data_IF_437719711969
#
_entry.id   IF_437719711969
#
_cell.length_a   1.000
_cell.length_b   1.000
_cell.length_c   1.000
_cell.angle_alpha   90.00
_cell.angle_beta   90.00
_cell.angle_gamma   90.00
#
_symmetry.space_group_name_H-M   'P 1'
#
loop_
_entity.id
_entity.type
_entity.pdbx_description
1 polymer ?
#
# COMPACT_ATOMS: atom_id res chain seq x y z
N UNK A 1 10.53 -5.19 -10.49
CA UNK A 1 10.78 -5.75 -9.20
C UNK A 1 10.37 -6.44 -8.51
N UNK A 2 11.12 -8.27 -8.88
CA UNK A 2 9.93 -9.39 -7.87
C UNK A 2 10.58 -9.61 -6.21
N UNK A 3 10.22 -10.25 -5.97
CA UNK A 3 10.49 -10.57 -4.30
C UNK A 3 12.13 -10.88 -3.93
N UNK A 4 12.82 -11.51 -5.32
CA UNK A 4 14.58 -11.74 -5.05
C UNK A 4 14.85 -10.83 -5.16
N UNK A 5 14.72 -9.78 -6.17
CA UNK A 5 15.30 -8.57 -6.31
C UNK A 5 15.24 -7.79 -5.40
N UNK A 6 14.35 -7.73 -4.72
CA UNK A 6 13.60 -6.84 -3.32
C UNK A 6 14.72 -7.70 -2.34
N UNK A 7 14.72 -8.73 -1.71
CA UNK A 7 15.54 -9.16 -1.00
C UNK A 7 17.07 -8.93 -1.20
N UNK A 8 17.68 -8.94 -2.14
CA UNK A 8 18.84 -8.28 -2.25
C UNK A 8 19.32 -7.06 -2.60
N UNK A 9 18.14 -5.77 -3.14
CA UNK A 9 18.27 -4.67 -2.76
C UNK A 9 18.29 -4.14 -1.24
N UNK A 10 17.28 -5.36 -0.80
CA UNK A 10 16.95 -4.55 0.81
C UNK A 10 18.34 -4.92 1.73
N UNK A 11 18.63 -6.36 0.98
CA UNK A 11 20.56 -6.69 1.70
C UNK A 11 21.20 -5.66 1.61
N UNK A 12 21.71 -5.48 0.43
CA UNK A 12 22.68 -4.27 -0.18
C UNK A 12 22.34 -3.28 0.47
N UNK A 13 21.09 -2.85 0.53
CA UNK A 13 20.91 -1.06 1.10
C UNK A 13 21.28 -0.63 2.59
N UNK A 14 20.93 -2.68 3.48
CA UNK A 14 20.49 -2.45 5.00
C UNK A 14 22.06 -2.92 5.43
N UNK A 15 22.66 -3.51 4.62
CA UNK A 15 24.55 -4.00 4.83
C UNK A 15 23.81 -5.28 5.90
N UNK A 16 22.48 -6.05 5.59
CA UNK A 16 22.28 -7.55 6.58
C UNK A 16 22.30 -8.37 5.59
N UNK A 17 22.29 -9.43 5.90
CA UNK A 17 22.57 -10.82 5.59
C UNK A 17 21.07 -10.89 4.07
N UNK A 18 21.32 -11.46 3.55
CA UNK A 18 20.18 -11.90 2.30
C UNK A 18 19.42 -12.35 3.06
N UNK A 19 19.53 -13.49 3.90
CA UNK A 19 18.21 -14.18 5.09
C UNK A 19 17.93 -13.66 6.35
N UNK A 20 18.02 -12.52 6.64
CA UNK A 20 18.18 -11.57 7.62
C UNK A 20 17.16 -10.26 6.83
N UNK A 21 17.10 -10.09 5.42
CA UNK A 21 16.44 -9.61 4.93
C UNK A 21 15.44 -9.92 4.21
N UNK A 22 15.08 -11.37 3.97
CA UNK A 22 14.09 -12.06 3.74
C UNK A 22 13.49 -12.21 4.47
N UNK A 23 13.73 -12.72 6.14
CA UNK A 23 13.18 -13.19 7.12
C UNK A 23 12.60 -11.92 7.78
N UNK A 24 13.00 -10.31 8.00
CA UNK A 24 12.52 -9.36 7.96
C UNK A 24 11.15 -9.25 6.75
N UNK A 25 11.48 -9.00 5.56
CA UNK A 25 9.89 -9.22 4.36
C UNK A 25 9.08 -9.82 4.68
N UNK A 26 9.14 -11.16 4.91
CA UNK A 26 8.50 -12.48 5.46
C UNK A 26 7.86 -11.98 6.48
N UNK A 27 8.18 -11.33 8.04
CA UNK A 27 7.75 -10.89 8.61
C UNK A 27 6.69 -10.03 8.91
N UNK A 28 6.98 -8.78 8.14
CA UNK A 28 6.44 -7.75 7.62
C UNK A 28 5.22 -8.04 7.07
N UNK A 29 5.00 -9.27 6.03
CA UNK A 29 4.20 -9.70 5.16
C UNK A 29 3.04 -10.41 5.95
N UNK A 30 3.21 -11.63 7.02
CA UNK A 30 3.04 -11.61 7.55
C UNK A 30 2.15 -11.03 8.70
N UNK A 31 2.42 -10.21 9.49
CA UNK A 31 2.14 -9.51 10.74
C UNK A 31 0.73 -8.63 9.76
N UNK A 32 1.32 -8.06 8.56
CA UNK A 32 0.15 -7.45 7.94
C UNK A 32 -1.11 -8.02 7.51
N UNK A 33 -0.77 -9.39 6.59
CA UNK A 33 -1.82 -10.59 6.19
C UNK A 33 -2.16 -10.76 8.06
N UNK A 34 -2.08 -11.22 8.59
CA UNK A 34 -2.27 -11.61 9.87
C UNK A 34 -3.71 -10.20 10.48
N UNK A 35 -2.95 -9.04 10.46
CA UNK A 35 -3.66 -8.08 11.05
C UNK A 35 -5.31 -7.79 10.20
N UNK A 36 -4.73 -8.05 8.89
CA UNK A 36 -5.51 -7.40 7.71
C UNK A 36 -7.10 -8.63 7.47
N UNK A 37 -6.60 -9.84 7.85
CA UNK A 37 -7.67 -10.98 8.01
C UNK A 37 -8.66 -10.69 9.41
N UNK A 38 -7.96 -10.29 10.48
CA UNK A 38 -8.44 -9.59 11.43
C UNK A 38 -9.28 -8.34 11.15
N UNK A 39 -9.57 -7.93 10.10
CA UNK A 39 -10.21 -6.44 9.52
C UNK A 39 -9.17 -5.33 10.58
N UNK A 40 -8.35 -5.48 10.89
CA UNK A 40 -7.49 -4.61 11.85
C UNK A 40 -6.71 -3.98 10.36
N UNK A 41 -6.67 -2.96 10.99
CA UNK A 41 -6.04 -1.46 10.05
C UNK A 41 -4.46 -1.62 9.80
N UNK A 42 -3.35 -1.86 9.16
CA UNK A 42 -1.50 -1.79 9.60
C UNK A 42 -0.98 -1.14 9.00
N UNK A 43 -0.18 -0.24 9.70
CA UNK A 43 0.86 0.40 9.38
C UNK A 43 2.06 -0.24 9.08
N UNK A 44 2.73 0.10 8.29
CA UNK A 44 4.23 -0.26 7.91
C UNK A 44 5.34 1.02 8.41
N UNK A 45 5.99 0.84 9.22
CA UNK A 45 6.84 2.56 9.82
C UNK A 45 7.65 2.45 8.26
N UNK A 46 7.47 3.98 8.28
CA UNK A 46 8.20 5.24 7.37
C UNK A 46 7.42 4.63 5.42
N UNK A 47 6.75 3.63 5.34
CA UNK A 47 6.26 3.19 4.22
C UNK A 47 4.93 3.69 3.66
N UNK A 48 3.84 2.32 4.31
CA UNK A 48 2.65 3.06 4.47
C UNK A 48 1.60 2.31 4.63
N UNK A 49 0.33 2.34 5.12
CA UNK A 49 -0.57 1.85 5.98
C UNK A 49 -1.72 0.84 5.04
N UNK A 50 -2.23 0.05 5.42
CA UNK A 50 -3.24 -0.90 4.79
C UNK A 50 -4.02 -0.72 4.90
N UNK A 51 -5.70 -0.73 4.80
CA UNK A 51 -7.09 -0.56 5.64
C UNK A 51 -8.12 -2.27 4.75
N UNK A 52 -8.68 -2.24 5.20
CA UNK A 52 -9.82 -3.25 4.64
C UNK A 52 -10.79 -1.96 4.82
N UNK A 53 -11.35 -1.63 3.74
CA UNK A 53 -12.91 -0.63 3.68
C UNK A 53 -13.72 -1.62 4.38
N UNK A 54 -14.37 -1.26 5.32
CA UNK A 54 -15.69 -2.01 6.00
C UNK A 54 -16.68 -1.53 4.73
N UNK A 55 -16.83 -2.41 4.00
CA UNK A 55 -18.14 -2.26 3.13
C UNK A 55 -19.40 -2.23 4.39
N UNK A 56 -20.13 -0.93 4.56
CA UNK A 56 -21.12 -0.49 5.09
C UNK A 56 -22.12 -1.11 3.82
N UNK A 57 -22.88 -2.38 4.08
CA UNK A 57 -23.42 -3.05 3.20
C UNK A 57 -24.37 -1.78 3.03
N UNK A 58 -24.44 -1.25 1.63
CA UNK A 58 -25.61 0.12 1.62
C UNK A 58 -26.89 -0.76 2.53
N UNK A 59 -27.38 0.11 2.95
CA UNK A 59 -28.87 -0.15 2.97
C UNK A 59 -29.55 0.43 1.88
N UNK A 60 -30.18 -0.44 1.53
CA UNK A 60 -30.66 -0.27 -0.03
C UNK A 60 -31.88 0.65 0.55
N UNK A 61 -31.37 1.76 -0.26
CA UNK A 61 -32.19 2.81 0.15
C UNK A 61 -33.43 2.38 -0.96
N UNK A 62 -35.04 1.99 -0.58
CA UNK A 62 -35.84 1.89 -1.34
C UNK A 62 -36.02 2.78 -2.82
N UNK A 63 -35.93 2.47 -3.34
CA UNK A 63 -35.35 3.30 -5.11
C UNK A 63 -35.42 2.62 -6.11
N UNK A 64 -36.98 1.82 -5.99
CA UNK A 64 -37.12 1.27 -7.10
C UNK A 64 -36.63 -0.02 -8.32
N UNK A 65 -37.41 -1.43 -8.12
CA UNK A 65 -37.19 -2.19 -8.79
C UNK A 65 -36.73 -2.64 -9.93
N UNK A 66 -35.93 -3.73 -10.13
CA UNK A 66 -34.87 -3.48 -11.57
C UNK A 66 -33.60 -4.41 -11.70
N UNK A 67 -33.75 -5.62 -11.76
CA UNK A 67 -33.13 -6.97 -12.24
C UNK A 67 -31.37 -6.87 -11.09
N UNK A 68 -31.34 -8.24 -10.38
CA UNK A 68 -30.29 -8.48 -10.15
C UNK A 68 -29.62 -9.08 -11.19
N UNK A 69 -28.64 -8.02 -11.84
CA UNK A 69 -27.88 -9.80 -12.70
C UNK A 69 -26.19 -9.05 -12.24
N UNK A 70 -24.81 -10.47 -12.36
CA UNK A 70 -23.84 -9.87 -12.72
C UNK A 70 -23.23 -9.27 -13.53
N UNK A 71 -22.64 -7.65 -13.29
CA UNK A 71 -22.40 -6.65 -13.88
C UNK A 71 -21.63 -7.49 -15.12
N UNK A 72 -21.82 -7.77 -16.43
CA UNK A 72 -21.21 -8.36 -17.08
C UNK A 72 -21.26 -7.08 -18.05
N UNK A 73 -20.81 -6.25 -18.01
CA UNK A 73 -19.93 -5.00 -18.80
C UNK A 73 -20.03 -5.75 -20.52
N UNK A 74 -20.94 -6.10 -21.41
CA UNK A 74 -21.30 -6.74 -22.54
C UNK A 74 -20.38 -6.51 -23.60
N UNK A 75 -19.09 -5.50 -23.23
CA UNK A 75 -17.91 -4.91 -24.01
C UNK A 75 -16.43 -5.71 -23.47
N UNK A 76 -16.70 -6.67 -22.62
CA UNK A 76 -15.01 -7.94 -22.50
C UNK A 76 -14.48 -6.79 -22.09
N UNK A 77 -14.39 -5.71 -21.68
CA UNK A 77 -13.33 -5.37 -20.29
C UNK A 77 -13.45 -5.18 -18.81
N UNK A 78 -12.74 -5.82 -18.17
CA UNK A 78 -12.38 -6.30 -17.16
C UNK A 78 -13.25 -5.25 -16.25
N UNK A 79 -14.36 -5.57 -15.12
CA UNK A 79 -14.88 -4.97 -14.40
C UNK A 79 -13.01 -5.08 -13.25
N UNK A 80 -12.93 -3.69 -13.23
CA UNK A 80 -12.17 -3.22 -12.41
C UNK A 80 -12.26 -3.79 -11.00
N UNK A 81 -12.01 -4.55 -10.70
CA UNK A 81 -11.90 -5.00 -9.25
C UNK A 81 -11.21 -4.05 -8.37
N UNK A 82 -11.95 -3.40 -7.85
CA UNK A 82 -10.76 -2.81 -6.42
C UNK A 82 -10.67 -3.17 -5.38
N UNK A 83 -9.25 -3.48 -5.29
CA UNK A 83 -8.84 -4.20 -4.85
C UNK A 83 -9.75 -4.13 -3.01
N UNK A 84 -9.30 -5.21 -2.80
CA UNK A 84 -10.28 -5.76 -1.32
C UNK A 84 -9.30 -5.06 -0.16
N UNK A 85 -8.63 -4.14 -0.30
CA UNK A 85 -7.34 -3.62 0.70
C UNK A 85 -6.98 -2.60 -0.05
N UNK A 86 -7.20 -1.08 0.74
CA UNK A 86 -6.89 0.25 0.55
C UNK A 86 -5.26 0.09 0.85
N UNK A 87 -4.48 1.08 0.15
CA UNK A 87 -2.80 1.52 0.62
C UNK A 87 -2.94 3.06 0.61
N UNK A 88 -2.46 3.14 1.76
CA UNK A 88 -2.31 4.68 1.98
C UNK A 88 -0.86 4.83 2.48
N UNK A 89 -0.05 5.61 1.16
CA UNK A 89 1.34 5.90 1.42
C UNK A 89 1.60 7.00 2.28
N UNK A 90 2.48 6.56 3.62
CA UNK A 90 2.87 7.19 4.34
C UNK A 90 3.81 8.72 4.09
N UNK A 91 3.10 9.70 5.01
CA UNK A 91 4.18 11.47 4.30
C UNK A 91 5.27 11.31 3.55
N UNK A 92 6.18 10.63 4.84
CA UNK A 92 7.77 10.19 3.86
C UNK A 92 7.95 9.68 2.61
N UNK A 93 7.24 8.56 2.90
CA UNK A 93 6.91 7.61 1.82
C UNK A 93 6.82 8.42 -0.07
N UNK A 94 5.78 9.17 0.80
CA UNK A 94 4.74 9.98 -0.27
C UNK A 94 6.00 11.46 -0.48
N UNK A 95 6.45 11.98 0.40
CA UNK A 95 7.58 12.60 0.09
C UNK A 95 8.59 12.45 -1.02
N UNK A 96 8.93 10.71 -0.48
CA UNK A 96 10.37 10.54 -0.90
C UNK A 96 10.15 10.10 -2.50
N UNK A 97 8.77 9.35 -3.00
CA UNK A 97 8.30 9.49 -4.19
C UNK A 97 8.01 10.41 -4.92
N UNK A 98 7.94 11.71 -4.76
CA UNK A 98 7.67 13.17 -5.40
C UNK A 98 6.29 13.38 -5.39
N UNK A 99 5.00 12.22 -5.18
CA UNK A 99 3.99 12.57 -4.97
C UNK A 99 3.39 13.64 -5.06
N UNK A 100 3.82 14.62 -6.04
CA UNK A 100 3.22 15.84 -6.38
C UNK A 100 2.15 16.18 -5.38
N UNK A 101 2.11 17.01 -4.61
CA UNK A 101 1.36 17.62 -3.38
C UNK A 101 0.67 18.98 -4.41
N UNK A 102 0.09 18.23 -5.48
CA UNK A 102 -1.10 19.42 -6.25
C UNK A 102 -1.83 20.49 -4.81
N UNK A 103 -1.46 22.04 -4.82
CA UNK A 103 -1.62 23.20 -3.93
C UNK A 103 -3.27 22.75 -3.68
N UNK A 104 -3.97 22.59 -2.35
CA UNK A 104 -4.98 23.61 -1.88
C UNK A 104 -6.21 22.87 -1.51
N UNK A 105 -6.13 21.56 -0.55
CA UNK A 105 -7.16 20.80 0.03
C UNK A 105 -6.75 20.65 1.57
N UNK A 106 -7.23 20.77 2.42
CA UNK A 106 -6.79 20.84 3.74
C UNK A 106 -6.48 19.27 4.01
N UNK A 107 -7.29 18.34 3.26
CA UNK A 107 -6.87 16.59 3.50
C UNK A 107 -5.77 16.38 3.99
N UNK A 108 -4.45 17.18 3.43
CA UNK A 108 -3.18 16.94 3.95
C UNK A 108 -2.96 16.42 5.30
N UNK A 109 -3.49 17.23 6.14
CA UNK A 109 -3.53 16.88 7.66
C UNK A 109 -3.91 15.38 7.89
N UNK A 110 -4.73 14.80 6.82
CA UNK A 110 -5.33 13.01 7.19
C UNK A 110 -4.46 12.21 6.67
N UNK A 111 -4.03 12.39 6.11
CA UNK A 111 -3.22 11.08 4.79
C UNK A 111 -1.97 10.96 6.03
N UNK A 112 -1.52 11.92 6.58
CA UNK A 112 -0.44 11.38 7.47
C UNK A 112 -1.28 10.80 9.21
N UNK A 113 -2.30 11.16 8.82
CA UNK A 113 -2.75 10.41 10.28
C UNK A 113 -3.57 8.97 10.46
N UNK A 114 -3.57 8.49 9.10
CA UNK A 114 -3.93 6.72 8.89
C UNK A 114 -2.39 5.96 8.90
N UNK A 115 -1.61 6.32 9.13
CA UNK A 115 -0.23 5.79 9.30
C UNK A 115 0.22 5.74 10.63
N UNK A 116 -0.38 7.13 11.48
CA UNK A 116 -0.24 7.09 12.90
C UNK A 116 -1.34 6.58 13.35
N UNK A 117 -2.73 6.08 13.49
CA UNK A 117 -3.96 5.56 13.58
C UNK A 117 -4.32 4.18 13.71
N UNK A 118 -3.41 3.71 12.74
CA UNK A 118 -3.30 1.85 12.45
C UNK A 118 -3.61 1.21 13.88
N UNK A 119 -4.16 0.45 13.40
CA UNK A 119 -4.52 -0.57 14.84
C UNK A 119 -3.39 -1.28 15.18
N UNK A 120 -2.77 -1.66 14.26
CA UNK A 120 -1.19 -2.54 14.19
C UNK A 120 -0.09 -1.94 14.01
N UNK A 121 0.66 -1.39 14.69
CA UNK A 121 2.22 -0.68 14.20
C UNK A 121 3.12 -1.94 13.86
N UNK A 122 3.86 -1.98 12.17
CA UNK A 122 5.06 -2.74 12.00
C UNK A 122 6.27 -1.93 11.98
N UNK A 123 6.81 -1.57 13.57
CA UNK A 123 7.87 -1.42 13.51
C UNK A 123 9.41 -2.01 13.82
N UNK A 124 10.32 -1.89 13.76
CA UNK A 124 11.28 -2.58 14.15
C UNK A 124 11.37 -3.49 14.84
N UNK A 125 10.63 -3.00 15.99
CA UNK A 125 10.58 -4.05 17.35
C UNK A 125 9.47 -5.03 16.89
N UNK A 126 8.34 -5.41 16.55
CA UNK A 126 7.28 -5.93 15.94
C UNK A 126 8.17 -7.16 14.97
N UNK A 127 9.02 -6.72 14.11
CA UNK A 127 9.99 -7.28 12.94
C UNK A 127 10.77 -8.04 14.04
N UNK A 128 11.56 -7.84 14.63
CA UNK A 128 12.57 -8.29 15.94
C UNK A 128 11.80 -9.33 16.28
N UNK A 129 10.56 -9.43 17.28
CA UNK A 129 9.77 -10.27 17.58
C UNK A 129 9.56 -11.58 16.76
N UNK A 130 8.85 -11.11 15.45
CA UNK A 130 7.56 -12.15 15.15
C UNK A 130 8.86 -13.17 13.78
N UNK A 131 10.23 -12.11 14.29
CA UNK A 131 11.56 -13.43 13.32
C UNK A 131 12.09 -14.04 14.13
N UNK A 132 12.25 -13.82 15.54
CA UNK A 132 12.25 -14.94 16.53
C UNK A 132 11.50 -16.06 16.74
N UNK A 133 10.04 -16.03 15.95
CA UNK A 133 9.31 -17.24 16.15
C UNK A 133 9.71 -18.14 15.02
N UNK A 134 10.65 -17.80 14.23
CA UNK A 134 11.48 -18.49 12.75
C UNK A 134 12.35 -19.40 13.50
N UNK A 135 13.35 -20.28 12.66
CA UNK A 135 14.28 -20.90 12.54
C UNK A 135 15.74 -20.43 12.37
N UNK A 136 15.34 -18.94 12.13
CA UNK A 136 16.54 -18.48 12.43
C UNK A 136 16.26 -17.38 13.97
N UNK A 137 18.38 -17.33 13.73
CA UNK A 137 18.64 -16.35 14.48
C UNK A 137 17.64 -15.03 14.86
N UNK A 138 17.08 -14.46 15.78
CA UNK A 138 16.10 -13.66 15.26
C UNK A 138 16.66 -12.09 15.19
N UNK A 139 16.18 -11.48 14.54
CA UNK A 139 16.75 -10.04 14.33
C UNK A 139 17.04 -9.13 15.17
N UNK A 140 17.94 -8.68 15.88
CA UNK A 140 18.17 -7.57 16.46
C UNK A 140 17.38 -6.10 15.95
N UNK A 141 16.85 -5.50 17.03
CA UNK A 141 16.30 -4.47 16.93
C UNK A 141 16.73 -3.39 15.65
N UNK A 142 18.31 -3.83 15.68
CA UNK A 142 19.00 -2.57 15.27
C UNK A 142 18.85 -3.33 13.30
N UNK A 143 18.94 -4.64 13.65
CA UNK A 143 19.15 -4.65 12.66
C UNK A 143 17.73 -5.03 11.74
N UNK A 144 16.55 -5.23 11.94
CA UNK A 144 15.18 -5.40 11.94
C UNK A 144 15.22 -3.48 11.18
N UNK A 145 15.52 -2.44 12.08
CA UNK A 145 15.49 -1.42 11.59
C UNK A 145 16.08 -0.88 10.42
N UNK A 146 17.46 -1.66 10.38
CA UNK A 146 18.28 -1.39 8.51
C UNK A 146 17.65 -1.89 7.81
N UNK A 147 16.94 -3.19 8.15
CA UNK A 147 15.70 -4.10 6.94
C UNK A 147 14.93 -3.55 6.32
N UNK A 148 14.32 -2.74 7.46
CA UNK A 148 13.12 -2.02 7.48
C UNK A 148 13.26 -0.38 6.40
N UNK A 149 14.11 0.23 6.69
CA UNK A 149 14.77 1.44 6.13
C UNK A 149 15.46 0.99 4.73
N UNK A 150 15.85 -0.24 4.64
CA UNK A 150 16.60 -1.15 3.24
C UNK A 150 15.24 -1.09 2.41
N UNK A 151 14.30 -1.62 2.58
CA UNK A 151 12.88 -1.98 2.32
C UNK A 151 12.39 -0.80 1.25
N UNK A 152 12.16 0.38 2.67
CA UNK A 152 11.45 1.13 1.97
C UNK A 152 12.39 1.55 0.75
N UNK A 153 14.09 2.45 1.09
CA UNK A 153 14.62 2.92 0.02
C UNK A 153 14.89 1.95 -1.52
N UNK A 154 14.96 0.43 -1.22
CA UNK A 154 14.61 -0.47 -2.26
C UNK A 154 13.34 -0.30 -3.13
N UNK A 155 12.46 0.07 -2.31
CA UNK A 155 10.98 -0.04 -2.63
C UNK A 155 11.05 1.26 -3.26
N UNK A 156 11.25 2.55 -2.68
CA UNK A 156 10.97 3.62 -3.40
C UNK A 156 11.72 4.23 -4.54
N UNK A 157 13.16 3.31 -4.71
CA UNK A 157 14.17 3.52 -5.87
C UNK A 157 13.58 2.82 -7.07
N UNK A 158 12.59 1.32 -6.80
CA UNK A 158 12.08 0.50 -7.91
C UNK A 158 11.01 1.54 -8.38
N UNK A 159 10.26 1.99 -7.52
CA UNK A 159 8.71 2.88 -7.52
C UNK A 159 9.11 4.05 -8.20
N UNK A 160 10.51 4.76 -7.97
CA UNK A 160 10.63 6.11 -8.81
C UNK A 160 10.81 5.69 -9.83
N UNK A 161 11.57 4.92 -10.54
CA UNK A 161 11.78 4.04 -11.69
C UNK A 161 10.46 4.14 -12.67
N UNK A 162 9.67 3.43 -11.85
CA UNK A 162 8.49 2.89 -12.59
C UNK A 162 8.13 1.29 -12.48
N UNK A 163 9.69 1.32 -12.28
CA UNK A 163 9.05 -0.75 -11.91
C UNK A 163 7.75 -0.97 -10.67
N UNK A 164 7.26 -2.44 -11.21
CA UNK A 164 6.10 -2.97 -10.46
C UNK A 164 6.84 -3.76 -9.26
N UNK A 165 6.89 -3.30 -8.11
CA UNK A 165 7.23 -4.38 -7.25
C UNK A 165 5.64 -5.44 -6.77
N UNK A 166 6.91 -6.83 -7.44
CA UNK A 166 5.13 -7.89 -6.93
C UNK A 166 5.85 -9.01 -6.09
N UNK A 167 5.17 -8.70 -5.01
CA UNK A 167 5.29 -9.15 -3.46
C UNK A 167 4.41 -11.24 -3.80
N UNK A 168 4.89 -11.63 -4.01
CA UNK A 168 4.18 -13.63 -3.58
C UNK A 168 2.98 -13.03 -2.55
N UNK A 169 1.59 -13.71 -2.94
CA UNK A 169 1.25 -13.80 -2.20
C UNK A 169 0.10 -12.81 -1.41
N UNK A 170 0.95 -11.67 -1.24
CA UNK A 170 0.95 -10.41 -0.68
C UNK A 170 -0.07 -9.56 -1.58
N UNK A 171 0.49 -9.38 -2.56
CA UNK A 171 0.28 -8.44 -3.81
C UNK A 171 1.35 -7.62 -4.73
N UNK A 172 0.65 -6.66 -4.85
CA UNK A 172 1.54 -5.76 -6.15
C UNK A 172 1.17 -4.69 -5.94
N UNK A 173 2.87 -3.74 -6.28
CA UNK A 173 2.88 -1.94 -5.83
C UNK A 173 3.35 -1.57 -7.46
N UNK A 174 2.44 -1.15 -7.96
CA UNK A 174 3.14 -0.21 -9.03
C UNK A 174 2.67 1.31 -8.99
N UNK A 175 3.53 2.00 -9.60
CA UNK A 175 3.50 3.36 -9.51
C UNK A 175 2.60 3.87 -10.92
N UNK A 176 2.08 4.29 -10.71
CA UNK A 176 1.08 4.97 -11.99
C UNK A 176 2.40 6.21 -12.95
N UNK A 177 2.85 5.83 -12.98
CA UNK A 177 3.93 7.10 -13.83
C UNK A 177 4.01 6.68 -14.88
N UNK A 178 4.42 7.82 -15.78
CA UNK A 178 4.22 8.74 -16.80
C UNK A 178 4.45 7.58 -18.50
N UNK A 179 4.58 6.47 -18.25
CA UNK A 179 4.63 5.38 -19.78
C UNK A 179 3.30 4.44 -19.63
N UNK A 180 2.43 4.03 -18.61
CA UNK A 180 1.17 3.34 -18.68
C UNK A 180 0.68 3.54 -17.67
N UNK A 181 -0.49 3.67 -18.32
CA UNK A 181 -1.97 3.26 -17.32
C UNK A 181 -2.58 4.35 -16.02
N UNK A 182 -3.06 5.11 -16.04
CA UNK A 182 -4.03 6.15 -15.18
C UNK A 182 -3.62 7.05 -14.55
N UNK A 183 -3.15 8.18 -15.47
CA UNK A 183 -2.98 9.58 -15.06
C UNK A 183 -4.40 10.07 -14.37
N UNK A 184 -4.17 10.45 -12.88
CA UNK A 184 -4.83 11.50 -12.74
C UNK A 184 -4.76 12.62 -13.80
N UNK A 185 -4.97 12.52 -14.60
CA UNK A 185 -4.81 14.39 -15.43
C UNK A 185 -5.09 15.48 -14.74
N UNK A 186 -4.32 16.34 -14.93
CA UNK A 186 -4.95 17.58 -14.68
C UNK A 186 -6.29 17.88 -15.44
N UNK A 187 -7.14 18.38 -14.21
CA UNK A 187 -8.37 18.68 -14.15
C UNK A 187 -8.92 19.67 -13.15
N UNK A 188 -10.20 20.10 -13.71
CA UNK A 188 -10.37 21.86 -13.16
C UNK A 188 -11.28 20.52 -12.38
N UNK A 189 -10.92 21.15 -10.67
CA UNK A 189 -11.76 20.51 -9.54
C UNK A 189 -12.65 21.66 -8.98
N UNK A 190 -13.62 21.36 -8.05
CA UNK A 190 -14.13 22.73 -7.25
C UNK A 190 -14.10 21.90 -5.84
N UNK A 191 -13.57 23.11 -5.21
CA UNK A 191 -13.40 23.15 -3.49
C UNK A 191 -15.07 22.79 -2.89
N UNK A 192 -15.17 21.56 -2.34
CA UNK A 192 -15.88 20.88 -2.03
C UNK A 192 -16.34 22.06 -0.90
N UNK A 193 -16.18 23.06 -0.35
CA UNK A 193 -16.81 23.80 1.11
C UNK A 193 -17.05 24.94 0.30
N UNK A 194 -16.17 25.51 -0.85
CA UNK A 194 -16.28 26.83 -1.30
C UNK A 194 -16.84 27.00 -2.34
N UNK A 195 -17.19 25.77 -3.39
CA UNK A 195 -17.56 25.89 -5.09
C UNK A 195 -16.25 26.64 -6.24
N UNK A 196 -15.70 27.32 -5.45
CA UNK A 196 -14.49 27.68 -6.82
C UNK A 196 -13.54 26.75 -6.87
N UNK A 197 -13.38 26.69 -8.69
CA UNK A 197 -12.53 26.33 -9.21
C UNK A 197 -10.90 26.12 -8.92
N UNK A 198 -10.85 25.37 -9.06
CA UNK A 198 -8.98 24.66 -8.26
C UNK A 198 -8.11 23.81 -9.17
N UNK A 199 -7.37 24.28 -9.86
CA UNK A 199 -6.61 23.44 -10.96
C UNK A 199 -5.94 22.24 -10.36
N UNK A 200 -6.32 20.95 -10.65
CA UNK A 200 -6.07 20.24 -10.03
C UNK A 200 -4.69 19.51 -10.74
N UNK A 201 -3.31 19.91 -10.50
CA UNK A 201 -2.11 19.29 -11.07
C UNK A 201 -2.23 18.17 -11.24
N UNK A 202 -1.74 17.26 -12.37
CA UNK A 202 -1.57 15.95 -12.53
C UNK A 202 -0.71 15.70 -11.18
N UNK A 203 -0.48 14.55 -10.53
CA UNK A 203 -0.21 13.32 -9.42
C UNK A 203 0.08 12.19 -10.12
N UNK A 204 1.25 11.88 -9.64
CA UNK A 204 1.68 9.93 -9.44
C UNK A 204 1.13 9.85 -8.02
N UNK A 205 0.76 8.44 -8.16
CA UNK A 205 -0.14 7.91 -7.24
C UNK A 205 0.58 6.25 -7.11
N UNK A 206 0.81 5.79 -5.97
CA UNK A 206 1.07 4.03 -5.62
C UNK A 206 -0.72 3.70 -5.83
N UNK A 207 -0.50 2.81 -6.64
CA UNK A 207 -1.48 1.56 -6.54
C UNK A 207 -0.95 0.54 -5.76
N UNK A 208 -1.69 -0.36 -5.30
CA UNK A 208 -1.57 -2.01 -4.03
C UNK A 208 -2.80 -2.38 -5.51
N UNK A 209 -1.97 -3.78 -5.72
CA UNK A 209 -3.22 -4.86 -5.85
C UNK A 209 -3.00 -6.01 -5.39
N UNK A 210 -4.22 -6.30 -4.33
CA UNK A 210 -3.87 -7.37 -3.25
C UNK A 210 -3.78 -8.99 -4.04
N UNK A 211 -2.70 -9.66 -3.69
CA UNK A 211 -2.72 -10.65 -4.28
C UNK A 211 -4.00 -11.88 -4.54
N UNK A 212 -3.97 -12.72 -4.94
CA UNK A 212 -5.21 -13.48 -4.96
C UNK A 212 -5.50 -14.21 -3.50
N UNK A 213 -4.65 -14.67 -2.44
CA UNK A 213 -4.59 -15.05 -1.42
C UNK A 213 -4.77 -14.34 -0.15
N UNK A 214 -4.38 -12.93 -0.34
CA UNK A 214 -4.63 -11.87 0.71
C UNK A 214 -6.18 -11.30 0.56
N UNK A 215 -6.35 -11.57 -1.14
CA UNK A 215 -7.69 -10.99 -1.64
C UNK A 215 -8.96 -12.13 -0.95
N UNK A 216 -8.52 -13.37 -1.07
CA UNK A 216 -9.50 -14.64 -0.22
C UNK A 216 -9.80 -14.48 1.35
N UNK A 217 -8.71 -14.12 1.88
CA UNK A 217 -8.44 -14.00 3.07
C UNK A 217 -9.41 -12.92 3.99
N UNK A 218 -9.15 -12.16 3.54
CA UNK A 218 -9.69 -10.68 4.13
C UNK A 218 -11.50 -10.51 3.31
N UNK A 219 -11.87 -11.30 2.31
CA UNK A 219 -13.06 -10.81 1.95
C UNK A 219 -14.10 -12.18 2.33
#
# INVERSE_FOLDING_TARGET
MNKAELIEAMASEAGVSGADAKAALDGIVRAATTALTNGDSVAVAGFGAFSVPKRVGKRAGAGRAGESSNGFDGKGNDVVERSPVDFDACPEFAAALDLTPGNGDGRRAEAGSRCRKADVLIDAERIARETRMGRHAGLSKADAKKALDGFTSAATKALKKGDRLSIADFGSFSVSSVSSISKRSARTGRNPQTGKEIQIAAKRVVKFKAGAELSKAVN
#
